data_IF_037531937423
#
_entry.id   IF_037531937423
#
_cell.length_a   1.000
_cell.length_b   1.000
_cell.length_c   1.000
_cell.angle_alpha   90.00
_cell.angle_beta   90.00
_cell.angle_gamma   90.00
#
_symmetry.space_group_name_H-M   'P 1'
#
loop_
_entity.id
_entity.type
_entity.pdbx_description
1 polymer ?
#
# COMPACT_ATOMS: atom_id res chain seq x y z
N UNK A 1 -8.43 -9.54 -1.43
CA UNK A 1 -10.34 -9.71 -1.91
C UNK A 1 -10.75 -8.39 -1.76
N UNK A 2 -9.69 -7.25 -1.62
CA UNK A 2 -10.48 -6.31 -1.82
C UNK A 2 -9.86 -5.10 -2.33
N UNK A 3 -8.76 -5.86 -3.39
CA UNK A 3 -8.43 -5.08 -4.25
C UNK A 3 -9.27 -4.91 -6.02
N UNK A 4 -9.12 -3.74 -6.52
CA UNK A 4 -10.12 -3.11 -7.48
C UNK A 4 -10.57 -4.41 -8.68
N UNK A 5 -9.67 -4.94 -9.24
CA UNK A 5 -9.96 -6.23 -10.12
C UNK A 5 -11.05 -7.16 -9.84
N UNK A 6 -11.00 -7.90 -8.27
CA UNK A 6 -11.70 -8.44 -7.45
C UNK A 6 -12.92 -7.74 -7.33
N UNK A 7 -13.58 -6.36 -6.85
CA UNK A 7 -14.55 -5.77 -6.56
C UNK A 7 -15.16 -5.32 -7.43
N UNK A 8 -14.63 -4.82 -8.80
CA UNK A 8 -15.39 -4.43 -9.79
C UNK A 8 -14.44 -5.30 -11.46
N UNK A 9 -14.72 -6.52 -11.53
CA UNK A 9 -14.21 -7.05 -12.27
C UNK A 9 -14.69 -6.85 -14.01
N UNK A 10 -16.08 -6.05 -13.86
CA UNK A 10 -16.51 -5.50 -14.88
C UNK A 10 -17.05 -4.31 -15.00
N UNK A 11 -17.70 -3.42 -16.14
CA UNK A 11 -18.58 -2.39 -16.08
C UNK A 11 -19.23 -2.51 -15.26
N UNK A 12 -20.39 -1.67 -14.28
CA UNK A 12 -20.93 -1.86 -13.41
C UNK A 12 -21.35 -2.78 -12.91
N UNK A 13 -20.54 -4.02 -12.75
CA UNK A 13 -20.60 -5.21 -11.83
C UNK A 13 -19.58 -4.89 -10.55
N UNK A 14 -19.84 -5.64 -9.36
CA UNK A 14 -19.79 -5.44 -8.19
C UNK A 14 -19.31 -6.66 -7.92
N UNK A 15 -18.18 -6.91 -7.36
CA UNK A 15 -18.50 -8.98 -6.22
C UNK A 15 -18.19 -8.19 -4.88
N UNK A 16 -18.93 -8.34 -3.84
CA UNK A 16 -18.50 -8.18 -2.62
C UNK A 16 -18.43 -9.54 -2.04
N UNK A 17 -18.74 -10.72 -2.61
CA UNK A 17 -18.99 -11.94 -1.92
C UNK A 17 -18.03 -12.49 -0.90
N UNK A 18 -16.94 -12.49 -1.42
CA UNK A 18 -15.54 -13.14 -0.42
C UNK A 18 -15.09 -11.93 0.67
N UNK A 19 -15.22 -10.42 0.00
CA UNK A 19 -14.80 -9.48 1.25
C UNK A 19 -15.87 -9.61 2.21
N UNK A 20 -17.35 -9.70 2.10
CA UNK A 20 -18.24 -9.49 2.83
C UNK A 20 -18.57 -10.73 3.89
N UNK A 21 -17.54 -11.53 3.47
CA UNK A 21 -17.18 -12.92 3.71
C UNK A 21 -15.74 -12.66 5.35
N UNK A 22 -15.00 -11.80 4.89
CA UNK A 22 -13.35 -11.29 5.39
C UNK A 22 -14.30 -10.41 6.05
N UNK A 23 -15.23 -9.38 6.06
CA UNK A 23 -15.54 -8.16 6.51
C UNK A 23 -16.40 -9.03 8.11
N UNK A 24 -17.07 -9.79 7.83
CA UNK A 24 -18.18 -10.20 8.66
C UNK A 24 -16.86 -11.45 9.64
N UNK A 25 -16.45 -11.87 9.39
CA UNK A 25 -15.36 -12.81 10.11
C UNK A 25 -14.87 -11.75 10.79
N UNK A 26 -13.87 -10.30 10.43
CA UNK A 26 -13.49 -9.34 11.27
C UNK A 26 -14.31 -9.10 12.36
N UNK A 27 -15.83 -8.93 12.02
CA UNK A 27 -16.43 -8.60 12.88
C UNK A 27 -17.09 -9.33 14.37
N UNK A 28 -17.42 -10.67 13.85
CA UNK A 28 -17.69 -11.64 14.20
C UNK A 28 -16.25 -11.89 15.84
N UNK A 29 -15.30 -11.59 15.27
CA UNK A 29 -13.65 -11.81 16.18
C UNK A 29 -13.46 -10.40 17.43
N UNK A 30 -14.02 -9.54 16.85
CA UNK A 30 -13.56 -7.65 17.47
C UNK A 30 -12.55 -7.24 16.64
N UNK A 31 -12.12 -8.08 15.35
CA UNK A 31 -10.86 -7.59 14.83
C UNK A 31 -11.36 -5.98 13.58
N UNK A 32 -10.33 -5.20 13.85
CA UNK A 32 -10.69 -3.93 13.30
C UNK A 32 -9.91 -4.51 11.36
N UNK A 33 -11.38 -4.12 10.24
CA UNK A 33 -10.91 -4.09 8.85
C UNK A 33 -9.60 -3.16 8.77
N UNK A 34 -9.01 -3.22 7.80
CA UNK A 34 -7.88 -2.90 6.77
C UNK A 34 -8.49 -2.62 5.71
N UNK A 35 -8.77 -1.43 4.77
CA UNK A 35 -9.49 -1.49 3.26
C UNK A 35 -8.08 -1.48 2.41
N UNK A 36 -7.87 -2.56 2.16
CA UNK A 36 -6.54 -2.76 0.72
C UNK A 36 -7.14 -3.73 -0.41
N UNK A 37 -7.01 -2.28 -1.34
CA UNK A 37 -6.73 -1.18 -1.22
C UNK A 37 -7.97 -0.27 -2.50
N UNK A 38 -8.09 1.05 -2.81
CA UNK A 38 -9.08 1.65 -3.68
C UNK A 38 -8.28 1.82 -4.70
N UNK A 39 -6.86 2.02 -4.82
CA UNK A 39 -6.54 3.16 -5.90
C UNK A 39 -5.04 2.54 -6.12
N UNK A 40 -4.38 1.25 -7.13
CA UNK A 40 -3.56 0.49 -7.03
C UNK A 40 -3.28 0.59 -8.83
N UNK A 41 -1.65 0.50 -9.31
CA UNK A 41 -1.30 0.44 -10.09
C UNK A 41 -1.61 -0.87 -10.94
N UNK A 42 -1.39 -1.51 -9.92
CA UNK A 42 -1.17 -3.17 -10.15
C UNK A 42 -3.01 -3.43 -9.33
N UNK A 43 -3.18 -4.68 -10.26
CA UNK A 43 -4.51 -5.25 -10.03
C UNK A 43 -6.07 -4.34 -10.03
N UNK A 44 -5.40 -3.23 -10.81
CA UNK A 44 -6.78 -2.56 -11.20
C UNK A 44 -7.37 -3.03 -12.88
N UNK A 45 -8.84 -3.15 -12.62
CA UNK A 45 -9.37 -3.47 -13.87
C UNK A 45 -8.74 -3.22 -15.30
N UNK A 46 -8.44 -4.02 -16.18
CA UNK A 46 -7.83 -3.18 -17.53
C UNK A 46 -9.13 -2.35 -17.73
N UNK A 47 -10.16 -2.78 -18.00
CA UNK A 47 -11.40 -1.91 -18.42
C UNK A 47 -11.71 -0.40 -17.46
N UNK A 48 -11.36 -0.20 -16.65
CA UNK A 48 -11.18 0.92 -16.37
C UNK A 48 -10.48 2.43 -17.39
N UNK A 49 -9.24 1.82 -17.70
CA UNK A 49 -8.35 2.24 -18.81
C UNK A 49 -9.04 2.46 -20.48
N UNK A 50 -9.53 1.88 -20.33
CA UNK A 50 -10.08 1.47 -22.29
C UNK A 50 -11.66 1.81 -22.17
N UNK A 51 -11.93 2.59 -23.39
CA UNK A 51 -13.69 2.68 -24.24
C UNK A 51 -14.11 1.46 -24.41
N UNK A 52 -14.83 0.75 -22.97
CA UNK A 52 -15.45 -0.30 -23.08
C UNK A 52 -14.67 -1.60 -23.21
N UNK A 53 -14.87 -2.36 -23.71
CA UNK A 53 -13.74 -3.56 -24.21
C UNK A 53 -13.18 -3.74 -25.45
N UNK A 54 -12.85 -2.43 -26.27
CA UNK A 54 -11.96 -1.85 -26.91
C UNK A 54 -10.27 -1.65 -26.39
N UNK A 55 -9.13 -1.64 -27.42
CA UNK A 55 -8.07 -1.30 -26.98
C UNK A 55 -7.71 0.05 -27.34
N UNK A 56 -8.93 1.19 -27.41
CA UNK A 56 -8.55 2.39 -26.92
C UNK A 56 -8.29 3.03 -25.81
N UNK A 57 -7.71 4.08 -25.17
CA UNK A 57 -7.69 4.70 -24.10
C UNK A 57 -8.51 4.74 -24.20
N UNK A 58 -9.30 4.93 -22.65
CA UNK A 58 -10.21 5.87 -21.90
C UNK A 58 -9.69 7.42 -21.93
N UNK A 59 -11.16 8.07 -21.61
CA UNK A 59 -10.70 9.52 -21.67
C UNK A 59 -10.46 9.84 -20.18
N UNK A 60 -9.85 11.29 -20.23
CA UNK A 60 -9.73 11.45 -18.84
C UNK A 60 -10.95 11.58 -17.91
N UNK A 61 -12.24 12.00 -18.45
CA UNK A 61 -12.86 12.53 -17.85
C UNK A 61 -14.04 10.64 -17.31
N UNK A 62 -13.90 10.19 -18.22
CA UNK A 62 -14.61 8.56 -18.09
C UNK A 62 -13.47 7.81 -16.89
N UNK A 63 -12.26 8.05 -17.04
CA UNK A 63 -11.49 6.99 -15.93
C UNK A 63 -11.92 8.02 -14.69
N UNK A 64 -12.10 9.25 -14.33
CA UNK A 64 -12.48 10.18 -13.28
C UNK A 64 -13.65 9.71 -12.91
N UNK A 65 -14.51 9.90 -13.47
CA UNK A 65 -15.97 9.11 -13.47
C UNK A 65 -15.62 7.62 -12.61
N UNK A 66 -15.37 6.59 -13.19
CA UNK A 66 -15.07 5.22 -12.91
C UNK A 66 -14.38 5.12 -11.49
N UNK A 67 -13.12 6.20 -11.80
CA UNK A 67 -12.53 6.05 -10.40
C UNK A 67 -13.49 6.42 -9.05
N UNK A 68 -14.04 7.85 -9.27
CA UNK A 68 -14.96 8.05 -8.09
C UNK A 68 -15.79 7.28 -7.86
N UNK A 69 -16.46 6.34 -8.83
CA UNK A 69 -18.06 5.77 -8.63
C UNK A 69 -17.39 4.53 -7.74
N UNK A 70 -15.86 3.33 -7.91
CA UNK A 70 -15.60 2.71 -8.05
C UNK A 70 -15.33 3.00 -5.93
N UNK A 71 -14.74 3.83 -6.19
CA UNK A 71 -14.27 4.53 -4.35
C UNK A 71 -15.53 4.74 -3.28
N UNK A 72 -16.60 5.29 -4.31
CA UNK A 72 -18.10 5.45 -3.38
C UNK A 72 -18.63 4.64 -3.38
N UNK A 73 -18.94 3.72 -4.57
CA UNK A 73 -19.32 2.30 -4.06
C UNK A 73 -19.05 1.46 -3.18
N UNK A 74 -17.44 1.40 -3.03
CA UNK A 74 -16.53 0.07 -2.32
C UNK A 74 -16.80 0.80 -1.21
N UNK A 75 -16.09 2.04 -0.63
CA UNK A 75 -16.37 2.70 0.91
C UNK A 75 -17.82 3.12 1.55
N UNK A 76 -18.55 3.01 0.45
CA UNK A 76 -20.10 3.28 0.70
C UNK A 76 -20.49 1.91 1.06
N UNK A 77 -20.32 0.88 0.82
CA UNK A 77 -20.64 -0.36 0.66
C UNK A 77 -19.98 -0.64 2.16
N UNK A 78 -18.97 -0.37 2.52
CA UNK A 78 -18.45 -0.87 4.26
C UNK A 78 -18.45 0.22 4.90
N UNK A 79 -19.17 1.26 4.86
CA UNK A 79 -19.38 2.51 5.73
C UNK A 79 -19.24 2.11 7.06
N UNK A 80 -18.55 2.29 8.38
CA UNK A 80 -18.71 2.18 9.16
C UNK A 80 -18.35 0.57 9.80
N UNK A 81 -17.94 -0.26 9.11
CA UNK A 81 -17.53 -1.59 8.92
C UNK A 81 -15.76 -1.61 8.69
N UNK A 82 -15.23 -0.84 7.70
CA UNK A 82 -13.65 -0.77 7.55
C UNK A 82 -13.22 0.46 8.95
N UNK A 83 -12.29 0.67 9.20
CA UNK A 83 -11.65 0.88 10.77
C UNK A 83 -10.90 2.19 9.65
N UNK A 84 -10.06 2.13 8.67
CA UNK A 84 -9.00 2.67 8.02
C UNK A 84 -9.03 1.91 6.27
N UNK A 85 -9.14 2.73 5.03
CA UNK A 85 -8.65 2.91 3.84
C UNK A 85 -6.95 2.86 3.58
N UNK A 86 -6.50 1.59 2.79
CA UNK A 86 -5.12 1.83 1.47
C UNK A 86 -5.85 2.72 0.40
N UNK A 87 -6.02 4.25 0.23
CA UNK A 87 -6.62 5.00 -0.93
C UNK A 87 -5.92 4.71 -1.50
N UNK A 88 -4.49 5.28 -1.69
CA UNK A 88 -3.61 5.33 -2.41
C UNK A 88 -2.39 4.49 -2.25
N UNK A 89 -1.81 3.01 -3.23
CA UNK A 89 -0.87 2.28 -2.75
C UNK A 89 -0.14 2.72 -4.04
N UNK A 90 1.43 2.76 -3.81
CA UNK A 90 2.48 2.82 -4.47
C UNK A 90 2.19 3.70 -5.91
N UNK A 91 1.79 5.21 -5.54
CA UNK A 91 2.10 6.01 -6.65
C UNK A 91 3.30 6.64 -6.76
N UNK A 92 4.33 6.65 -5.72
CA UNK A 92 5.77 7.04 -5.68
C UNK A 92 6.41 6.29 -6.13
N UNK A 93 7.60 7.10 -7.11
CA UNK A 93 8.68 5.94 -7.92
C UNK A 93 10.06 6.02 -6.59
N UNK A 94 10.59 4.99 -6.54
CA UNK A 94 11.97 5.38 -5.68
C UNK A 94 13.51 6.55 -5.64
N UNK A 95 12.84 7.20 -7.14
CA UNK A 95 13.27 8.61 -7.31
C UNK A 95 12.50 10.19 -6.77
N UNK A 96 11.56 9.53 -5.86
CA UNK A 96 10.68 10.88 -5.89
C UNK A 96 9.96 11.05 -6.77
N UNK A 97 9.68 10.84 -8.34
CA UNK A 97 8.84 10.92 -9.65
C UNK A 97 7.75 10.21 -9.09
N UNK A 98 6.03 10.67 -9.73
CA UNK A 98 5.08 9.78 -9.42
C UNK A 98 5.16 8.51 -10.93
N UNK A 99 4.64 7.96 -10.42
CA UNK A 99 4.73 6.56 -11.02
C UNK A 99 3.94 6.54 -12.41
N UNK A 100 4.58 6.49 -13.68
CA UNK A 100 3.79 6.87 -15.02
C UNK A 100 2.60 5.26 -15.23
N UNK A 101 1.56 5.09 -14.05
CA UNK A 101 0.68 4.26 -14.27
C UNK A 101 -0.27 4.96 -15.31
N UNK A 102 -1.14 4.03 -15.95
CA UNK A 102 -2.32 4.79 -16.59
C UNK A 102 -3.12 5.61 -16.00
N UNK A 103 -3.07 5.46 -14.62
CA UNK A 103 -4.15 6.61 -13.67
C UNK A 103 -3.06 8.31 -13.86
N UNK A 104 -1.98 8.00 -13.63
CA UNK A 104 -0.98 9.16 -13.66
C UNK A 104 -0.95 9.79 -14.96
N UNK A 105 -1.32 8.80 -16.24
CA UNK A 105 -0.59 9.20 -17.71
C UNK A 105 -2.10 9.89 -18.13
N UNK A 106 -3.63 9.68 -17.45
CA UNK A 106 -4.65 10.18 -17.91
C UNK A 106 -5.04 11.33 -17.13
N UNK A 107 -4.73 11.14 -15.79
CA UNK A 107 -5.60 12.15 -14.90
C UNK A 107 -4.44 12.64 -14.36
N UNK A 108 -3.07 12.58 -14.53
CA UNK A 108 -1.64 13.44 -14.19
C UNK A 108 -1.91 12.92 -12.45
N UNK A 109 -1.43 13.88 -11.22
CA UNK A 109 -1.05 13.90 -10.17
C UNK A 109 -2.62 14.15 -9.56
N UNK A 110 -3.45 14.65 -10.24
CA UNK A 110 -4.60 14.65 -9.44
C UNK A 110 -5.85 13.61 -9.05
N UNK A 111 -5.01 12.00 -9.92
CA UNK A 111 -5.94 10.87 -9.29
C UNK A 111 -5.86 10.77 -7.61
N UNK A 112 -4.65 11.03 -6.51
CA UNK A 112 -4.62 10.67 -5.50
C UNK A 112 -5.65 11.80 -4.99
N UNK A 113 -5.48 13.06 -5.27
CA UNK A 113 -6.71 13.71 -4.56
C UNK A 113 -7.98 13.49 -5.15
N UNK A 114 -8.21 12.98 -6.39
CA UNK A 114 -9.56 12.47 -6.73
C UNK A 114 -10.03 11.38 -5.78
N UNK A 115 -9.17 10.64 -5.46
CA UNK A 115 -9.37 9.05 -4.33
C UNK A 115 -9.37 9.13 -3.41
N UNK A 116 -8.44 10.46 -2.60
CA UNK A 116 -8.64 10.89 -1.29
C UNK A 116 -10.13 11.97 -0.92
N UNK A 117 -10.85 12.61 -1.93
CA UNK A 117 -12.05 13.00 -1.71
C UNK A 117 -12.94 12.32 -1.92
N UNK A 118 -13.16 11.15 -2.67
CA UNK A 118 -14.32 10.38 -2.83
C UNK A 118 -14.77 9.85 -1.50
N UNK A 119 -13.31 8.82 -1.44
CA UNK A 119 -12.59 8.47 -0.08
C UNK A 119 -13.79 8.57 1.27
N UNK A 120 -13.46 10.13 1.33
CA UNK A 120 -13.60 11.01 3.08
C UNK A 120 -15.34 11.14 2.74
N UNK A 121 -15.90 11.74 1.47
CA UNK A 121 -17.34 11.74 0.85
C UNK A 121 -18.08 10.71 1.35
N UNK A 122 -17.89 9.26 0.67
CA UNK A 122 -18.43 8.27 1.30
C UNK A 122 -18.26 7.59 2.66
N UNK A 123 -17.34 7.91 3.38
CA UNK A 123 -17.35 7.58 4.89
C UNK A 123 -16.53 8.70 5.54
N UNK A 124 -16.89 9.74 6.24
CA UNK A 124 -16.44 10.66 6.83
C UNK A 124 -15.66 10.46 7.64
N UNK A 125 -15.97 9.28 8.45
CA UNK A 125 -15.50 8.75 10.04
C UNK A 125 -14.21 7.56 9.69
N UNK A 126 -14.31 6.96 8.25
CA UNK A 126 -13.07 6.22 8.13
C UNK A 126 -11.73 6.68 8.37
N UNK A 127 -10.52 6.48 8.50
CA UNK A 127 -9.32 6.96 8.51
C UNK A 127 -8.59 6.65 6.97
N UNK A 128 -7.98 7.69 6.14
CA UNK A 128 -7.52 7.43 5.20
C UNK A 128 -6.14 7.71 4.81
N UNK A 129 -5.59 6.16 4.10
CA UNK A 129 -4.06 6.19 4.42
C UNK A 129 -3.37 6.55 3.18
N UNK A 130 -2.11 6.30 3.35
CA UNK A 130 -1.43 6.16 1.78
C UNK A 130 -0.70 5.32 2.06
N UNK A 131 -0.45 4.15 1.35
CA UNK A 131 0.60 3.10 1.56
C UNK A 131 1.61 2.92 0.17
N UNK A 132 2.61 2.51 0.52
CA UNK A 132 4.02 2.17 -0.27
C UNK A 132 5.02 1.62 0.14
N UNK A 133 5.83 1.12 -0.67
CA UNK A 133 6.96 0.49 -0.31
C UNK A 133 8.39 1.53 -0.32
N UNK A 134 9.46 0.53 0.00
CA UNK A 134 10.64 2.01 -0.18
C UNK A 134 10.49 2.83 0.28
N UNK A 135 9.50 2.86 1.20
CA UNK A 135 9.60 4.37 1.86
C UNK A 135 10.86 4.71 3.04
N UNK A 136 12.05 3.81 2.88
CA UNK A 136 13.11 4.45 3.73
C UNK A 136 14.20 5.12 2.94
N UNK A 137 13.91 5.42 1.82
CA UNK A 137 14.89 5.66 0.47
C UNK A 137 14.72 7.41 0.91
N UNK A 138 15.80 8.30 0.61
CA UNK A 138 15.40 9.68 0.90
C UNK A 138 14.57 10.11 -0.17
N UNK A 139 14.40 10.32 -1.04
CA UNK A 139 13.85 11.13 -2.47
C UNK A 139 12.64 10.49 -2.29
N UNK A 140 12.07 9.13 -2.52
CA UNK A 140 11.08 8.69 -1.95
C UNK A 140 10.19 9.30 -0.77
N UNK A 141 10.80 9.00 0.61
CA UNK A 141 9.94 9.99 1.83
C UNK A 141 10.31 11.49 1.65
N UNK A 142 10.93 12.43 0.79
CA UNK A 142 10.62 13.13 0.46
C UNK A 142 9.36 13.63 -0.30
N UNK A 143 9.25 12.99 -1.33
CA UNK A 143 8.44 12.97 -2.34
C UNK A 143 6.89 12.68 -1.45
N UNK A 144 7.34 11.69 -0.51
CA UNK A 144 5.55 11.44 -0.12
C UNK A 144 5.13 12.18 1.11
N UNK A 145 6.44 12.93 1.65
CA UNK A 145 5.93 13.97 2.87
C UNK A 145 5.50 15.13 1.93
N UNK A 146 5.86 15.09 0.75
CA UNK A 146 5.47 16.72 -0.02
C UNK A 146 3.89 16.23 -0.61
N UNK A 147 3.28 15.13 -0.51
CA UNK A 147 1.99 14.32 -1.48
C UNK A 147 0.84 14.75 0.13
N UNK A 148 1.89 14.60 1.33
CA UNK A 148 0.95 14.94 2.55
C UNK A 148 0.53 16.36 2.37
N UNK A 149 1.73 17.14 2.70
CA UNK A 149 1.02 18.39 2.62
C UNK A 149 0.33 19.03 1.60
N UNK A 150 0.65 18.60 -0.06
CA UNK A 150 -0.24 19.26 -1.07
C UNK A 150 -1.97 18.55 -0.67
N UNK A 151 -2.19 17.68 -0.17
CA UNK A 151 -2.83 16.77 -0.12
C UNK A 151 -3.69 17.48 1.24
N UNK A 152 -3.52 18.10 2.53
CA UNK A 152 -3.75 18.89 3.29
C UNK A 152 -3.81 20.53 2.73
N UNK A 153 -3.02 21.13 2.26
CA UNK A 153 -3.18 22.56 1.48
C UNK A 153 -4.23 22.35 0.34
N UNK A 154 -4.80 21.65 -0.02
CA UNK A 154 -6.23 21.47 -0.83
C UNK A 154 -7.20 21.31 0.43
N UNK A 155 -6.60 21.02 1.73
CA UNK A 155 -8.32 20.62 2.56
C UNK A 155 -8.81 19.30 2.49
N UNK A 156 -7.31 18.61 1.81
CA UNK A 156 -8.20 16.61 1.47
C UNK A 156 -8.07 16.04 3.10
N UNK A 157 -8.16 15.17 3.49
CA UNK A 157 -8.35 14.43 4.57
C UNK A 157 -7.38 13.33 4.43
N UNK A 158 -6.21 13.40 5.07
CA UNK A 158 -5.00 12.23 4.99
C UNK A 158 -4.65 11.88 6.40
N UNK A 159 -4.96 10.79 7.13
CA UNK A 159 -4.83 10.21 8.47
C UNK A 159 -3.57 9.48 9.10
N UNK A 160 -2.88 8.95 7.52
CA UNK A 160 -1.43 8.25 8.22
C UNK A 160 -1.14 7.92 6.78
N UNK A 161 0.32 7.48 6.90
CA UNK A 161 1.08 6.28 6.10
C UNK A 161 1.52 5.59 6.54
N UNK A 162 1.27 4.47 5.60
CA UNK A 162 1.77 3.24 5.46
C UNK A 162 2.78 2.96 5.00
N UNK A 163 4.14 2.28 5.86
CA UNK A 163 5.36 1.93 5.55
C UNK A 163 4.70 0.05 5.40
N UNK A 164 5.01 -0.34 4.03
CA UNK A 164 5.15 -2.03 3.96
C UNK A 164 6.03 -2.52 4.35
N UNK A 165 6.63 -2.41 4.82
CA UNK A 165 8.35 -2.79 5.34
C UNK A 165 8.46 -4.18 4.80
N UNK A 166 8.18 -4.46 3.28
CA UNK A 166 8.77 -5.47 2.92
C UNK A 166 10.28 -5.36 2.89
N UNK A 167 10.75 -6.11 4.10
CA UNK A 167 12.65 -5.88 4.48
C UNK A 167 13.31 -7.42 3.99
N UNK A 168 14.47 -7.05 4.43
CA UNK A 168 15.52 -8.46 4.00
C UNK A 168 16.67 -8.21 5.33
N UNK A 169 17.18 -9.69 5.30
CA UNK A 169 18.22 -9.63 6.47
C UNK A 169 19.29 -8.20 6.34
N UNK A 170 19.22 -7.73 5.35
CA UNK A 170 20.07 -6.74 5.04
C UNK A 170 19.92 -5.25 4.21
N UNK A 171 18.26 -5.32 4.43
CA UNK A 171 17.90 -4.03 3.57
C UNK A 171 16.79 -3.72 4.14
N UNK A 172 15.78 -2.42 4.60
CA UNK A 172 16.38 -1.53 4.02
C UNK A 172 17.67 -1.13 5.28
N UNK A 173 18.92 -0.12 5.24
CA UNK A 173 19.64 0.57 6.03
C UNK A 173 18.08 1.02 7.32
N UNK A 174 18.53 0.48 8.73
CA UNK A 174 17.68 1.07 9.61
C UNK A 174 17.96 2.29 10.02
N UNK A 175 18.93 3.27 9.26
CA UNK A 175 19.18 4.77 9.99
C UNK A 175 18.12 5.29 9.08
N UNK A 176 18.29 5.04 7.81
CA UNK A 176 17.40 5.64 7.05
C UNK A 176 15.81 5.20 7.48
N UNK A 177 15.65 4.05 7.82
CA UNK A 177 14.12 3.72 7.99
C UNK A 177 13.81 4.32 8.85
N UNK A 178 14.62 4.55 10.29
CA UNK A 178 13.92 5.24 11.33
C UNK A 178 13.98 6.83 10.71
N UNK A 179 14.88 7.53 9.86
CA UNK A 179 14.73 8.76 9.83
C UNK A 179 13.27 9.06 8.96
N UNK A 180 12.98 7.72 8.11
CA UNK A 180 11.17 8.16 7.66
C UNK A 180 9.96 8.19 8.75
N UNK A 181 10.31 7.09 9.35
CA UNK A 181 9.29 7.52 10.59
C UNK A 181 9.32 8.36 10.97
N UNK A 182 10.10 9.05 11.55
CA UNK A 182 10.13 10.75 12.11
C UNK A 182 9.55 11.59 10.86
N UNK A 183 10.38 11.25 9.95
CA UNK A 183 9.67 12.33 8.40
C UNK A 183 8.38 12.28 8.39
N UNK A 184 7.64 11.13 8.40
CA UNK A 184 6.07 11.12 8.07
C UNK A 184 6.02 11.42 9.31
N UNK A 185 6.11 10.99 10.45
CA UNK A 185 5.49 11.98 11.90
C UNK A 185 5.29 13.19 12.18
N UNK A 186 6.56 13.51 11.72
CA UNK A 186 6.54 15.63 11.38
C UNK A 186 5.53 15.62 10.49
N UNK A 187 4.93 15.42 9.27
CA UNK A 187 4.08 15.14 8.48
C UNK A 187 2.45 15.57 9.12
N UNK A 188 2.47 15.47 10.34
CA UNK A 188 1.37 15.44 11.39
C UNK A 188 0.68 14.27 10.98
N UNK A 189 0.98 13.19 10.82
CA UNK A 189 0.07 11.76 9.89
C UNK A 189 0.60 10.69 10.87
N UNK A 190 -0.42 9.87 11.13
CA UNK A 190 0.08 8.08 11.68
C UNK A 190 1.05 8.12 11.03
N UNK A 191 2.09 6.92 11.92
CA UNK A 191 2.85 6.02 10.57
C UNK A 191 2.63 4.36 11.05
N UNK A 192 2.49 4.01 10.12
CA UNK A 192 2.15 2.49 10.26
C UNK A 192 3.05 1.52 9.31
N UNK A 193 3.61 0.05 10.21
CA UNK A 193 4.17 -0.85 9.11
C UNK A 193 2.61 -1.87 8.73
N UNK A 194 2.85 -1.98 7.55
CA UNK A 194 1.25 -2.87 6.82
C UNK A 194 1.62 -3.61 6.28
N UNK A 195 2.18 -4.36 5.76
CA UNK A 195 2.50 -5.50 5.42
C UNK A 195 4.40 -5.73 5.66
N UNK A 196 4.83 -6.09 6.84
CA UNK A 196 5.77 -6.10 7.39
C UNK A 196 6.05 -7.52 7.25
N UNK A 197 7.47 -8.32 6.43
CA UNK A 197 8.12 -9.45 6.42
C UNK A 197 9.68 -9.42 6.30
N UNK A 198 9.95 -10.38 6.71
CA UNK A 198 11.62 -10.56 5.70
C UNK A 198 12.07 -11.14 5.28
N UNK A 199 12.33 -11.49 4.00
CA UNK A 199 13.06 -11.91 3.06
C UNK A 199 14.53 -12.32 3.31
N UNK A 200 14.72 -13.77 3.83
CA UNK A 200 15.77 -14.49 4.14
C UNK A 200 16.37 -15.25 3.23
N UNK A 201 16.17 -15.19 1.47
CA UNK A 201 16.54 -15.69 0.60
C UNK A 201 17.73 -14.57 -0.20
N UNK A 202 18.85 -15.73 -0.75
CA UNK A 202 19.48 -14.74 -1.57
C UNK A 202 18.61 -14.12 -2.57
N UNK A 203 19.11 -13.14 -2.91
CA UNK A 203 18.37 -11.86 -3.84
C UNK A 203 19.30 -11.82 -5.33
N UNK A 204 18.34 -12.26 -6.10
CA UNK A 204 19.23 -11.51 -7.52
C UNK A 204 19.46 -9.98 -7.76
N UNK A 205 20.78 -9.79 -8.56
CA UNK A 205 21.47 -8.34 -8.15
C UNK A 205 19.85 -7.66 -8.81
N UNK A 206 20.09 -6.81 -8.42
CA UNK A 206 19.33 -5.33 -8.64
C UNK A 206 17.59 -5.39 -7.92
N UNK A 207 17.35 -6.73 -6.81
CA UNK A 207 16.03 -7.21 -6.60
C UNK A 207 16.15 -5.84 -5.44
N UNK A 208 15.06 -5.55 -5.08
CA UNK A 208 14.58 -4.93 -3.56
C UNK A 208 13.49 -4.39 -3.37
N UNK A 209 12.71 -4.41 -2.16
CA UNK A 209 11.53 -3.75 -2.04
C UNK A 209 10.52 -5.11 -2.42
N UNK A 210 9.85 -4.13 -3.07
CA UNK A 210 8.26 -4.72 -3.27
C UNK A 210 7.69 -4.55 -4.85
N UNK A 211 8.67 -4.16 -5.57
CA UNK A 211 8.69 -4.02 -7.02
C UNK A 211 7.87 -4.45 -7.85
N UNK A 212 6.57 -5.09 -8.31
CA UNK A 212 5.84 -6.03 -8.91
C UNK A 212 6.77 -6.56 -10.40
N UNK A 213 7.16 -5.56 -10.72
CA UNK A 213 7.96 -5.57 -12.44
C UNK A 213 9.13 -6.20 -12.18
N UNK A 214 9.83 -6.73 -10.88
CA UNK A 214 10.66 -7.55 -11.09
C UNK A 214 10.52 -8.75 -11.23
N UNK A 215 10.90 -9.28 -12.31
CA UNK A 215 10.84 -10.87 -12.30
C UNK A 215 12.06 -11.44 -13.06
N UNK A 216 12.79 -12.71 -12.30
CA UNK A 216 13.94 -13.26 -12.33
C UNK A 216 14.02 -15.19 -12.76
N UNK A 217 14.32 -15.25 -13.47
CA UNK A 217 14.38 -16.71 -13.87
C UNK A 217 15.45 -17.53 -12.61
N UNK A 218 14.06 -18.49 -12.35
CA UNK A 218 14.41 -19.50 -11.36
C UNK A 218 15.68 -20.18 -11.00
N UNK A 219 17.12 -20.10 -10.27
CA UNK A 219 17.87 -20.45 -10.30
C UNK A 219 18.20 -21.06 -8.73
N UNK A 220 18.89 -22.09 -9.03
CA UNK A 220 18.82 -22.98 -7.74
C UNK A 220 19.18 -22.06 -6.44
N UNK A 221 20.45 -21.38 -6.93
CA UNK A 221 20.99 -20.71 -5.77
C UNK A 221 20.57 -19.60 -4.98
N UNK A 222 19.50 -18.79 -5.72
CA UNK A 222 18.41 -18.50 -4.82
C UNK A 222 17.49 -18.96 -3.82
N UNK A 223 16.83 -20.34 -4.27
CA UNK A 223 16.84 -21.04 -3.15
C UNK A 223 17.32 -22.38 -2.70
N UNK A 224 17.90 -21.87 -1.22
CA UNK A 224 18.74 -22.80 -0.62
C UNK A 224 18.43 -23.61 0.36
N UNK A 225 17.21 -23.23 0.54
CA UNK A 225 16.69 -23.39 2.03
C UNK A 225 15.25 -24.56 2.00
N UNK A 226 15.61 -25.28 1.00
CA UNK A 226 14.46 -26.27 0.44
C UNK A 226 13.97 -27.31 1.59
N UNK A 227 14.95 -27.57 3.03
CA UNK A 227 14.67 -28.42 3.87
C UNK A 227 14.65 -27.84 5.31
N UNK A 228 14.56 -26.69 5.11
CA UNK A 228 13.95 -25.58 6.33
C UNK A 228 15.47 -24.65 6.48
N UNK A 229 15.25 -23.67 7.18
CA UNK A 229 15.97 -22.18 7.65
C UNK A 229 17.60 -23.14 8.31
N UNK A 230 18.32 -22.93 7.37
CA UNK A 230 19.97 -23.34 8.87
C UNK A 230 19.58 -22.08 10.13
N UNK A 231 20.23 -23.14 11.08
CA UNK A 231 20.12 -22.53 12.14
C UNK A 231 20.90 -21.18 12.60
N UNK A 232 21.77 -20.65 11.48
CA UNK A 232 22.79 -19.37 11.07
C UNK A 232 21.87 -18.76 10.32
N UNK A 233 21.04 -18.80 9.67
CA UNK A 233 20.07 -17.81 8.89
C UNK A 233 18.72 -17.36 10.11
N UNK A 234 18.75 -18.77 10.77
CA UNK A 234 17.32 -18.36 11.87
C UNK A 234 18.14 -17.24 12.70
N UNK A 235 19.85 -17.17 13.30
CA UNK A 235 20.05 -16.50 14.43
C UNK A 235 20.07 -14.79 13.43
N UNK A 236 20.18 -14.68 12.52
CA UNK A 236 20.22 -13.37 11.37
C UNK A 236 19.13 -12.93 11.03
N UNK A 237 17.63 -13.60 11.23
CA UNK A 237 16.18 -13.49 11.15
C UNK A 237 15.83 -12.91 12.43
N UNK A 238 16.58 -13.59 13.76
CA UNK A 238 16.06 -13.55 15.08
C UNK A 238 16.49 -11.96 15.42
N UNK A 239 17.86 -12.03 14.81
CA UNK A 239 18.58 -10.80 15.38
C UNK A 239 17.66 -9.09 14.63
N UNK A 240 17.29 -9.31 13.20
CA UNK A 240 16.70 -8.49 12.51
C UNK A 240 15.66 -8.36 12.57
N UNK A 241 14.77 -9.26 13.16
CA UNK A 241 13.69 -8.96 13.68
C UNK A 241 13.55 -7.82 15.48
N UNK A 242 14.91 -8.32 15.95
CA UNK A 242 15.03 -7.23 17.50
C UNK A 242 15.05 -5.99 17.01
N UNK A 243 16.31 -5.88 15.94
CA UNK A 243 16.51 -4.33 15.31
C UNK A 243 15.17 -3.83 14.96
N UNK A 244 14.44 -4.32 14.49
CA UNK A 244 13.48 -3.79 13.95
C UNK A 244 11.96 -3.01 14.84
N UNK A 245 12.06 -4.08 16.08
CA UNK A 245 11.30 -4.19 16.89
C UNK A 245 11.48 -3.12 18.16
N UNK A 246 12.91 -2.87 17.85
CA UNK A 246 13.73 -2.15 18.63
C UNK A 246 13.15 -0.69 18.26
N UNK A 247 13.63 -0.20 17.04
CA UNK A 247 13.21 1.19 16.12
C UNK A 247 11.73 1.15 16.09
N UNK A 248 10.61 0.42 16.40
CA UNK A 248 9.37 0.57 16.35
C UNK A 248 8.95 0.67 18.04
N UNK A 249 9.55 0.00 18.82
CA UNK A 249 9.44 0.55 20.56
C UNK A 249 9.75 1.73 20.83
N UNK A 250 11.01 2.25 20.24
CA UNK A 250 11.61 3.56 20.71
C UNK A 250 10.56 5.07 19.79
N UNK A 251 9.84 4.48 18.97
CA UNK A 251 9.23 5.40 18.12
C UNK A 251 7.69 4.87 18.43
N UNK A 252 7.44 4.17 19.20
CA UNK A 252 5.87 3.66 19.49
C UNK A 252 5.00 5.22 19.90
N UNK A 253 5.32 6.31 20.23
CA UNK A 253 4.55 7.19 20.24
C UNK A 253 4.02 8.01 18.68
N UNK A 254 4.46 7.70 17.99
CA UNK A 254 4.55 7.82 16.51
C UNK A 254 3.90 6.44 15.30
N UNK A 255 4.03 5.44 16.27
CA UNK A 255 3.67 4.59 15.41
C UNK A 255 2.05 4.07 16.29
N UNK A 256 0.73 3.67 15.12
CA UNK A 256 -0.27 3.12 15.64
C UNK A 256 -0.66 2.17 15.06
N UNK A 257 0.05 1.33 14.66
CA UNK A 257 -0.06 -0.18 13.59
C UNK A 257 1.18 -1.02 13.13
N UNK A 258 1.26 -1.88 13.84
CA UNK A 258 2.49 -2.78 13.04
C UNK A 258 1.52 -4.54 12.61
N UNK A 259 1.62 -4.67 11.65
CA UNK A 259 0.76 -5.46 10.91
C UNK A 259 1.78 -6.80 9.84
N UNK A 260 2.41 -7.99 10.32
CA UNK A 260 2.46 -8.43 9.15
C UNK A 260 2.35 -9.54 8.43
N UNK A 261 2.94 -9.31 7.01
CA UNK A 261 1.99 -10.32 6.00
C UNK A 261 1.69 -11.36 5.77
N UNK A 262 1.03 -12.17 6.54
CA UNK A 262 0.45 -13.43 6.44
C UNK A 262 1.02 -13.69 8.01
N UNK A 263 0.44 -15.51 8.05
CA UNK A 263 0.61 -16.51 9.12
C UNK A 263 1.06 -17.53 8.28
N UNK A 264 1.42 -18.34 8.82
CA UNK A 264 2.05 -19.78 8.59
C UNK A 264 0.95 -20.78 9.23
#
# INVERSE_FOLDING_TARGET
>A
CMKPETLAPAEGIFDFRVADKFVKYCQDHNLKVIGHCLVWHSQAPDWWFTNGYTASPASKEVLKERLIKHIKTVVGHYKARCYDWDVGNEAIEDDGSFRKSPYYRLLGEEFIEIAFRAAHEADPDAELYYNDYSMSGEKKREAVCRLVKNLKAKGLRIDGLGIQSHNGLDYPNLEEYEKSIDAFAACGVKVMMTELDINVLPNPQGFGGADISQNYELQQKYNPYTNGLPAAKQKELDNRWLALFNIYHKHRSQISRITLWGVS
#
